data_IF_455168940193
#
_entry.id   IF_455168940193
#
_cell.length_a   1.000
_cell.length_b   1.000
_cell.length_c   1.000
_cell.angle_alpha   90.00
_cell.angle_beta   90.00
_cell.angle_gamma   90.00
#
_symmetry.space_group_name_H-M   'P 1'
#
loop_
_entity.id
_entity.type
_entity.pdbx_description
1 polymer ?
#
# COMPACT_ATOMS: atom_id res chain seq x y z
N UNK A 1 -15.24 15.42 -8.38
CA UNK A 1 -14.52 16.84 -7.96
C UNK A 1 -12.95 16.77 -7.59
N UNK A 2 -12.55 16.26 -8.06
CA UNK A 2 -11.02 16.14 -7.72
C UNK A 2 -10.59 15.20 -7.03
N UNK A 3 -11.20 14.22 -5.77
CA UNK A 3 -11.39 12.97 -5.56
C UNK A 3 -11.59 11.96 -6.00
N UNK A 4 -12.61 12.01 -6.82
CA UNK A 4 -13.23 11.01 -7.81
C UNK A 4 -12.11 10.97 -9.05
N UNK A 5 -11.80 12.01 -10.03
CA UNK A 5 -11.01 11.80 -10.88
C UNK A 5 -9.74 10.90 -10.79
N UNK A 6 -9.44 11.16 -9.45
CA UNK A 6 -8.06 10.38 -8.88
C UNK A 6 -8.19 8.70 -8.66
N UNK A 7 -9.17 8.97 -7.57
CA UNK A 7 -10.15 7.70 -7.57
C UNK A 7 -10.20 6.68 -8.68
N UNK A 8 -10.41 7.38 -9.73
CA UNK A 8 -10.81 6.97 -11.26
C UNK A 8 -9.60 6.52 -11.64
N UNK A 9 -8.58 7.38 -11.82
CA UNK A 9 -7.20 7.25 -12.64
C UNK A 9 -6.51 6.40 -12.11
N UNK A 10 -6.60 6.46 -11.03
CA UNK A 10 -5.71 4.75 -9.78
C UNK A 10 -6.12 3.56 -10.15
N UNK A 11 -7.90 3.90 -10.42
CA UNK A 11 -8.23 2.35 -10.27
C UNK A 11 -7.69 1.82 -12.00
N UNK A 12 -8.12 2.70 -12.91
CA UNK A 12 -7.95 2.86 -14.32
C UNK A 12 -6.04 2.30 -14.93
N UNK A 13 -5.29 2.65 -13.97
CA UNK A 13 -3.89 2.43 -13.82
C UNK A 13 -3.43 1.42 -13.20
N UNK A 14 -4.13 0.89 -12.50
CA UNK A 14 -3.77 -0.40 -11.67
C UNK A 14 -4.31 -1.62 -12.31
N UNK A 15 -3.14 -2.50 -12.09
CA UNK A 15 -2.19 -2.70 -11.41
C UNK A 15 -0.73 -1.97 -12.60
N UNK A 16 -0.31 -1.23 -11.86
CA UNK A 16 0.74 -0.43 -12.44
C UNK A 16 2.20 -1.36 -13.05
N UNK A 17 1.92 -2.93 -12.29
CA UNK A 17 3.64 -3.45 -12.28
C UNK A 17 2.77 -4.78 -12.61
N UNK A 18 3.24 -5.35 -13.25
CA UNK A 18 2.88 -6.93 -14.09
C UNK A 18 3.81 -7.97 -12.74
N UNK A 19 3.42 -8.33 -12.36
CA UNK A 19 4.07 -9.36 -11.23
C UNK A 19 5.31 -9.69 -11.40
N UNK A 20 6.32 -9.38 -11.31
CA UNK A 20 7.24 -10.66 -11.08
C UNK A 20 8.45 -9.96 -11.58
N UNK A 21 8.73 -8.54 -11.80
CA UNK A 21 10.05 -7.51 -12.56
C UNK A 21 10.88 -7.14 -11.37
N UNK A 22 10.80 -7.63 -10.65
CA UNK A 22 11.73 -6.95 -9.22
C UNK A 22 11.87 -8.37 -8.38
N UNK A 23 11.73 -9.48 -8.54
CA UNK A 23 11.42 -10.28 -7.83
C UNK A 23 12.31 -11.51 -7.89
N UNK A 24 13.85 -10.91 -7.38
CA UNK A 24 14.81 -11.42 -6.68
C UNK A 24 15.00 -13.21 -5.84
N UNK A 25 13.74 -13.04 -5.08
CA UNK A 25 13.45 -14.07 -3.68
C UNK A 25 11.57 -14.20 -4.05
N UNK A 26 11.02 -13.81 -4.43
CA UNK A 26 9.12 -13.63 -4.06
C UNK A 26 8.48 -14.60 -5.37
N UNK A 27 8.04 -15.30 -4.71
CA UNK A 27 7.00 -15.95 -5.13
C UNK A 27 5.14 -15.40 -5.20
N UNK A 28 4.67 -15.74 -6.54
CA UNK A 28 3.73 -15.49 -7.31
C UNK A 28 2.43 -15.94 -6.54
N UNK A 29 1.70 -15.47 -5.53
CA UNK A 29 0.45 -15.92 -4.77
C UNK A 29 -0.76 -15.03 -5.38
N UNK A 30 -2.09 -15.99 -5.05
CA UNK A 30 -3.03 -15.53 -5.71
C UNK A 30 -4.11 -15.47 -4.30
N UNK A 31 -5.15 -15.16 -4.43
CA UNK A 31 -5.59 -14.54 -3.44
C UNK A 31 -7.56 -14.67 -4.20
N UNK A 32 -8.75 -15.48 -3.88
CA UNK A 32 -9.55 -14.96 -4.63
C UNK A 32 -10.38 -14.43 -3.67
N UNK A 33 -10.43 -12.90 -4.09
CA UNK A 33 -11.22 -11.70 -3.33
C UNK A 33 -13.09 -12.02 -3.97
N UNK A 34 -13.35 -12.02 -2.98
CA UNK A 34 -15.03 -12.04 -3.21
C UNK A 34 -15.53 -10.67 -3.16
N UNK A 35 -14.66 -9.62 -2.46
CA UNK A 35 -15.16 -8.54 -2.51
C UNK A 35 -14.90 -7.62 -4.27
N UNK A 36 -14.09 -8.27 -4.33
CA UNK A 36 -13.12 -7.74 -5.78
C UNK A 36 -13.61 -8.44 -6.78
N UNK A 37 -14.40 -9.70 -6.93
CA UNK A 37 -14.95 -10.60 -7.65
C UNK A 37 -13.61 -10.79 -8.82
N UNK A 38 -12.48 -10.94 -8.41
CA UNK A 38 -11.24 -11.42 -9.15
C UNK A 38 -10.15 -11.84 -8.11
N UNK A 39 -9.03 -12.68 -8.97
CA UNK A 39 -8.29 -12.75 -8.37
C UNK A 39 -7.15 -11.61 -8.09
N UNK A 40 -6.62 -11.61 -6.76
CA UNK A 40 -6.12 -10.45 -6.15
C UNK A 40 -4.41 -11.49 -6.01
N UNK A 41 -2.96 -10.57 -6.82
CA UNK A 41 -1.96 -11.63 -6.67
C UNK A 41 -1.14 -10.06 -6.11
N UNK A 42 -0.11 -11.20 -5.51
CA UNK A 42 0.34 -10.59 -4.38
C UNK A 42 2.03 -10.86 -4.40
N UNK A 43 3.68 -10.13 -3.97
CA UNK A 43 4.80 -10.52 -4.15
C UNK A 43 5.36 -10.52 -2.71
N UNK A 44 3.92 -10.83 -1.62
CA UNK A 44 4.81 -10.93 -0.54
C UNK A 44 4.25 -12.28 -0.05
N UNK A 45 4.60 -13.63 0.58
CA UNK A 45 3.88 -14.29 1.27
C UNK A 45 3.44 -13.92 3.05
N UNK A 46 4.25 -13.18 3.32
CA UNK A 46 4.43 -12.16 4.91
C UNK A 46 3.54 -10.87 5.45
N UNK A 47 3.99 -10.42 4.30
CA UNK A 47 3.45 -8.90 4.17
C UNK A 47 1.77 -8.42 3.51
N UNK A 48 1.69 -8.80 2.10
CA UNK A 48 1.36 -8.44 1.62
C UNK A 48 -0.41 -9.23 1.51
N UNK A 49 0.18 -10.62 1.58
CA UNK A 49 -0.38 -11.41 1.78
C UNK A 49 -1.72 -11.63 2.89
N UNK A 50 -1.10 -11.50 4.05
CA UNK A 50 -1.74 -11.11 5.37
C UNK A 50 -2.53 -9.97 5.30
N UNK A 51 -1.79 -8.76 4.59
CA UNK A 51 -2.92 -7.75 4.39
C UNK A 51 -4.04 -7.71 3.79
N UNK A 52 -3.67 -8.77 2.60
CA UNK A 52 -5.27 -9.38 1.83
C UNK A 52 -6.46 -9.84 2.46
N UNK A 53 -5.52 -10.98 3.16
CA UNK A 53 -6.63 -11.31 4.82
C UNK A 53 -7.54 -10.09 5.57
N UNK A 54 -6.81 -9.49 6.06
CA UNK A 54 -7.46 -8.31 6.64
C UNK A 54 -7.99 -7.59 5.86
N UNK A 55 -8.07 -7.21 4.70
CA UNK A 55 -9.27 -6.56 4.05
C UNK A 55 -10.19 -7.26 3.26
N UNK A 56 -9.50 -8.46 2.91
CA UNK A 56 -10.79 -9.45 2.43
C UNK A 56 -12.06 -9.97 3.92
N UNK A 57 -11.47 -10.34 4.92
CA UNK A 57 -12.24 -10.28 5.87
C UNK A 57 -13.27 -9.11 6.99
N UNK A 58 -12.18 -8.11 7.02
CA UNK A 58 -12.67 -6.84 7.27
C UNK A 58 -14.47 -6.62 6.64
N UNK A 59 -15.19 -7.10 7.52
CA UNK A 59 -16.65 -6.35 7.16
C UNK A 59 -17.29 -4.74 6.63
N UNK A 60 -16.15 -3.68 7.12
CA UNK A 60 -16.19 -2.48 6.77
C UNK A 60 -15.72 -1.81 5.36
N UNK A 61 -15.17 -3.22 4.38
CA UNK A 61 -14.64 -3.00 3.43
C UNK A 61 -15.02 -3.39 2.33
N UNK A 62 -15.11 -2.49 1.27
CA UNK A 62 -16.22 -2.24 0.13
C UNK A 62 -15.50 -2.96 -0.90
N UNK A 63 -14.16 -2.90 -1.29
CA UNK A 63 -13.66 -3.55 -2.53
C UNK A 63 -11.88 -2.73 -1.90
N UNK A 64 -10.94 -3.08 -3.12
CA UNK A 64 -9.16 -2.94 -3.07
C UNK A 64 -9.30 -3.07 -4.51
N UNK A 65 -8.00 -1.88 -4.61
CA UNK A 65 -7.09 -1.84 -6.03
C UNK A 65 -6.02 -2.29 -5.89
N UNK A 66 -5.37 -3.21 -6.15
CA UNK A 66 -3.82 -3.44 -6.12
C UNK A 66 -2.73 -3.17 -6.53
N UNK A 67 -1.14 -2.78 -6.60
CA UNK A 67 -0.24 -2.29 -7.31
C UNK A 67 0.00 -1.17 -7.92
N UNK A 68 -1.18 -0.27 -6.77
CA UNK A 68 -1.47 1.68 -7.48
C UNK A 68 -0.28 2.54 -7.79
N UNK A 69 -0.20 2.99 -9.02
CA UNK A 69 0.71 3.88 -9.00
C UNK A 69 0.20 5.80 -8.93
N UNK A 70 1.04 6.10 -7.89
CA UNK A 70 1.35 7.39 -7.64
C UNK A 70 1.95 8.28 -8.62
N UNK A 71 0.91 8.72 -9.31
CA UNK A 71 1.63 9.81 -10.42
C UNK A 71 2.10 11.25 -10.03
N UNK A 72 2.92 11.53 -9.65
CA UNK A 72 3.88 12.50 -9.62
C UNK A 72 3.93 13.37 -7.81
N UNK A 73 4.66 11.99 -7.30
CA UNK A 73 5.57 11.83 -5.88
C UNK A 73 6.34 12.94 -5.82
N UNK A 74 6.26 14.04 -4.84
CA UNK A 74 7.10 15.06 -4.95
C UNK A 74 8.40 14.74 -3.47
N UNK A 75 9.22 14.67 -3.63
CA UNK A 75 10.44 14.98 -2.58
C UNK A 75 11.36 15.75 -2.79
N UNK A 76 11.85 16.35 -1.54
CA UNK A 76 13.21 17.53 -1.60
C UNK A 76 14.21 16.57 -1.32
N UNK A 77 15.52 16.73 -2.06
CA UNK A 77 16.58 16.19 -1.95
C UNK A 77 17.26 16.50 -0.67
N UNK A 78 18.04 15.99 0.23
CA UNK A 78 19.12 16.98 0.82
C UNK A 78 19.88 18.41 0.29
N UNK A 79 20.24 18.02 -0.98
CA UNK A 79 20.39 19.04 -1.85
C UNK A 79 19.79 20.25 -2.36
N UNK A 80 18.38 20.13 -1.87
CA UNK A 80 17.05 21.20 -1.61
C UNK A 80 16.58 21.12 -3.48
N UNK A 81 17.40 20.16 -3.88
CA UNK A 81 16.32 19.69 -5.53
C UNK A 81 15.16 19.33 -5.39
N UNK A 82 14.40 19.56 -6.26
CA UNK A 82 12.75 18.89 -6.46
C UNK A 82 13.26 17.61 -7.45
N UNK A 83 12.78 16.42 -6.82
CA UNK A 83 12.57 14.98 -7.07
C UNK A 83 10.85 14.34 -7.75
N UNK A 84 10.77 14.42 -8.75
CA UNK A 84 9.26 13.66 -8.67
C UNK A 84 9.71 12.40 -9.58
N UNK A 85 8.53 11.38 -8.75
CA UNK A 85 8.27 9.83 -8.99
C UNK A 85 6.97 9.60 -9.55
N UNK A 86 7.08 8.39 -9.75
CA UNK A 86 5.98 7.50 -10.15
C UNK A 86 6.06 6.39 -9.15
N UNK A 87 5.81 5.91 -7.45
CA UNK A 87 6.09 5.08 -6.93
C UNK A 87 5.08 4.02 -7.26
N UNK A 88 4.64 2.92 -7.10
CA UNK A 88 3.66 1.88 -7.15
C UNK A 88 3.59 1.86 -5.70
N UNK A 89 2.28 1.39 -5.10
CA UNK A 89 2.36 1.58 -3.51
C UNK A 89 1.44 0.70 -3.80
N UNK A 90 1.20 -0.34 -2.57
CA UNK A 90 0.40 -1.66 -2.70
C UNK A 90 -0.80 -1.54 -2.98
N UNK A 91 -1.47 -1.40 -2.18
CA UNK A 91 -3.10 -1.21 -2.19
C UNK A 91 -3.90 -0.19 -1.92
N UNK A 92 -4.94 0.40 -2.92
CA UNK A 92 -5.64 1.76 -2.48
C UNK A 92 -7.14 0.60 -1.95
N UNK A 93 -7.70 1.23 -0.63
CA UNK A 93 -8.78 0.44 0.28
C UNK A 93 -9.83 1.49 0.05
N UNK A 94 -11.37 0.93 -0.51
CA UNK A 94 -12.95 1.24 0.02
C UNK A 94 -13.17 0.85 0.76
N UNK A 95 -13.78 1.34 2.03
CA UNK A 95 -14.75 1.61 2.94
C UNK A 95 -15.48 2.60 2.72
N UNK A 96 -17.09 2.24 3.75
CA UNK A 96 -18.10 3.24 3.71
C UNK A 96 -17.59 4.87 4.11
N UNK A 97 -16.77 4.81 4.69
CA UNK A 97 -16.26 6.08 5.39
C UNK A 97 -14.79 6.72 4.70
N UNK A 98 -14.52 5.71 3.87
CA UNK A 98 -12.82 6.63 3.37
C UNK A 98 -12.37 5.42 2.15
N UNK A 99 -11.64 6.54 1.31
CA UNK A 99 -10.36 5.61 0.53
C UNK A 99 -8.99 5.91 0.57
N UNK A 100 -8.03 5.05 0.99
CA UNK A 100 -7.20 4.79 1.82
C UNK A 100 -6.14 4.15 1.15
N UNK A 101 -5.03 5.34 0.85
CA UNK A 101 -3.59 4.28 0.04
C UNK A 101 -3.27 3.59 1.02
N UNK A 102 -2.50 2.50 1.35
CA UNK A 102 -1.83 1.47 2.54
C UNK A 102 -0.58 1.03 1.24
N UNK A 103 0.72 1.50 2.10
CA UNK A 103 2.32 0.70 1.94
C UNK A 103 2.44 -0.48 2.72
N UNK A 104 2.51 -1.31 2.28
CA UNK A 104 2.71 -2.79 2.98
C UNK A 104 4.09 -2.83 3.24
N UNK A 105 4.75 -2.96 4.34
CA UNK A 105 6.55 -2.88 4.44
C UNK A 105 6.39 -3.70 5.86
N UNK A 106 7.50 -4.27 6.14
CA UNK A 106 8.25 -5.10 6.84
C UNK A 106 8.37 -4.26 8.25
N UNK A 107 8.67 -4.34 9.57
CA UNK A 107 8.89 -3.90 10.53
C UNK A 107 10.58 -3.25 10.68
N UNK A 108 11.16 -4.58 10.13
CA UNK A 108 12.69 -4.29 10.10
C UNK A 108 13.08 -3.43 9.37
N UNK A 109 12.65 -3.81 7.65
CA UNK A 109 12.74 -2.62 6.81
C UNK A 109 12.60 -1.28 7.10
N UNK A 110 11.72 -0.85 8.28
CA UNK A 110 11.10 0.32 8.03
C UNK A 110 12.06 0.91 9.05
N UNK A 111 12.50 0.23 10.31
CA UNK A 111 13.12 0.48 11.51
C UNK A 111 14.55 0.96 10.59
N UNK A 112 15.00 0.31 9.61
CA UNK A 112 16.33 0.67 8.94
C UNK A 112 15.81 1.93 8.09
N UNK A 113 14.67 2.42 7.92
CA UNK A 113 14.22 3.40 6.95
C UNK A 113 14.17 4.66 7.44
N UNK A 114 13.99 4.74 8.51
CA UNK A 114 13.42 6.50 9.76
C UNK A 114 14.50 6.96 9.47
N UNK A 115 13.92 8.21 8.91
CA UNK A 115 14.75 9.95 8.41
C UNK A 115 15.38 9.41 7.43
N UNK A 116 15.26 8.44 6.33
CA UNK A 116 15.32 8.27 4.98
C UNK A 116 14.12 8.67 4.34
N UNK A 117 14.32 9.35 3.10
CA UNK A 117 13.32 9.18 2.25
C UNK A 117 11.58 10.13 2.18
N UNK A 118 11.67 10.38 3.93
CA UNK A 118 10.78 10.67 4.51
C UNK A 118 10.17 9.59 5.22
N UNK A 119 10.50 8.49 5.47
CA UNK A 119 9.91 7.82 6.58
C UNK A 119 10.19 8.33 8.31
N UNK A 120 9.24 8.24 8.65
CA UNK A 120 9.13 8.05 10.10
C UNK A 120 8.41 7.39 10.56
N UNK A 121 8.68 7.35 11.97
CA UNK A 121 7.60 6.78 13.41
C UNK A 121 7.24 7.55 14.56
N UNK A 122 6.02 7.67 14.68
CA UNK A 122 5.58 8.68 15.83
C UNK A 122 4.68 7.38 16.67
N UNK A 123 4.53 7.96 18.01
CA UNK A 123 3.61 6.90 18.76
C UNK A 123 3.74 5.96 17.95
N UNK A 124 4.42 4.80 17.68
CA UNK A 124 4.35 3.69 17.43
C UNK A 124 3.67 3.52 15.96
N UNK A 125 3.12 4.60 15.12
CA UNK A 125 2.56 5.02 13.74
C UNK A 125 3.50 4.86 12.25
N UNK A 126 3.67 4.35 12.05
CA UNK A 126 4.91 4.37 10.74
C UNK A 126 3.94 5.70 9.49
N UNK A 127 4.57 6.19 8.76
CA UNK A 127 4.36 7.38 7.36
C UNK A 127 5.41 7.44 6.82
N UNK A 128 5.00 7.93 5.35
CA UNK A 128 6.28 8.50 4.69
C UNK A 128 5.26 9.79 4.11
N UNK A 129 6.15 11.05 4.54
CA UNK A 129 5.53 12.07 4.27
C UNK A 129 5.39 12.52 2.86
N UNK A 130 6.09 12.09 1.79
CA UNK A 130 5.77 12.56 0.70
C UNK A 130 4.17 11.93 -0.15
N UNK A 131 4.15 10.36 0.35
CA UNK A 131 3.22 9.86 0.18
C UNK A 131 1.99 10.22 0.94
N UNK A 132 2.22 9.93 2.19
CA UNK A 132 0.45 11.30 2.90
C UNK A 132 0.49 12.32 2.19
N UNK A 133 0.95 13.17 2.33
CA UNK A 133 0.61 14.31 1.23
C UNK A 133 0.21 14.19 0.18
N UNK A 134 0.69 13.81 -0.98
CA UNK A 134 0.51 13.39 -2.25
C UNK A 134 -1.17 12.69 -2.24
N UNK A 135 -1.14 12.09 -1.22
CA UNK A 135 -2.86 11.27 -0.85
C UNK A 135 -3.78 12.54 -0.09
N UNK A 136 -3.21 13.17 0.79
CA UNK A 136 -3.90 13.95 1.65
C UNK A 136 -4.57 15.53 0.46
N UNK A 137 -3.64 15.70 -0.58
CA UNK A 137 -3.87 16.86 -1.17
C UNK A 137 -4.99 16.55 -1.92
N UNK A 138 -5.04 15.20 -2.15
CA UNK A 138 -6.37 14.46 -3.36
C UNK A 138 -7.14 14.23 -2.13
N UNK A 139 -7.79 14.36 -1.19
CA UNK A 139 -8.70 13.80 -0.42
C UNK A 139 -9.15 12.41 -0.25
N UNK A 140 -7.23 11.73 -0.03
CA UNK A 140 -7.33 10.49 0.23
C UNK A 140 -6.45 10.03 1.41
N UNK A 141 -6.87 8.78 2.13
CA UNK A 141 -5.84 8.78 3.59
C UNK A 141 -5.14 7.68 2.61
N UNK A 142 -3.74 7.84 3.61
CA UNK A 142 -2.61 6.85 3.46
C UNK A 142 -2.14 6.68 4.83
N UNK A 143 -2.10 5.35 4.62
CA UNK A 143 -1.12 4.47 6.37
C UNK A 143 0.02 3.61 5.58
N UNK A 144 0.74 3.27 6.54
CA UNK A 144 1.65 2.17 6.22
C UNK A 144 0.73 0.78 7.11
N UNK A 145 1.22 -0.45 6.64
CA UNK A 145 0.95 -1.38 6.90
C UNK A 145 1.80 -2.54 7.27
N UNK A 146 2.36 -2.87 8.84
CA UNK A 146 3.29 -3.84 8.53
C UNK A 146 2.75 -5.29 9.29
N UNK A 147 3.20 -6.08 8.97
CA UNK A 147 2.22 -7.71 10.10
C UNK A 147 2.40 -7.34 11.83
N UNK A 148 1.58 -7.95 12.16
CA UNK A 148 1.64 -8.07 13.74
C UNK A 148 2.89 -8.92 14.03
N UNK A 149 3.44 -9.42 15.00
CA UNK A 149 4.25 -9.98 15.11
C UNK A 149 3.92 -11.17 16.53
N UNK A 150 4.06 -12.47 16.58
CA UNK A 150 4.79 -13.26 15.78
C UNK A 150 3.75 -13.49 14.31
N UNK A 151 3.97 -12.73 13.11
CA UNK A 151 2.87 -13.44 11.69
C UNK A 151 2.71 -14.90 11.64
N UNK A 152 3.36 -15.55 12.04
CA UNK A 152 3.00 -16.79 11.55
C UNK A 152 1.78 -17.41 12.21
N UNK A 153 1.18 -16.73 13.52
CA UNK A 153 0.50 -17.37 13.80
C UNK A 153 -1.25 -16.42 13.40
N UNK A 154 -0.67 -15.16 13.41
CA UNK A 154 -1.68 -14.91 12.46
C UNK A 154 -2.42 -15.29 11.18
N UNK A 155 -1.28 -15.25 10.11
CA UNK A 155 -1.85 -15.99 9.00
C UNK A 155 -1.99 -17.41 9.25
N UNK A 156 -2.16 -18.59 10.13
CA UNK A 156 -2.30 -19.42 10.13
C UNK A 156 -4.07 -19.90 10.80
N UNK A 157 -4.11 -18.77 11.63
CA UNK A 157 -5.24 -17.95 11.88
C UNK A 157 -6.70 -17.43 10.39
N UNK A 158 -5.96 -17.16 9.52
CA UNK A 158 -6.11 -16.26 8.21
C UNK A 158 -6.45 -17.51 7.36
N UNK A 159 -5.54 -18.39 7.06
CA UNK A 159 -5.88 -19.83 6.44
C UNK A 159 -6.76 -20.57 6.58
#
# INVERSE_FOLDING_TARGET
PVQQRTVEELVRLSPARKVGKGALHNLRGRLPSKKCSALRLFESHTVERLFFYEVELDPRVIGYVTQVPLVGVERRLPNGRRHVSTPTLDVLVFTQKSITIVECKDEDWLRKREGTKGWSCLDGVWTCEPYARWATDRGLGFRVWHPPYPFAVYLRNME
#
